data_IF_605586367157
#
_entry.id   IF_605586367157
#
_cell.length_a   1.000
_cell.length_b   1.000
_cell.length_c   1.000
_cell.angle_alpha   90.00
_cell.angle_beta   90.00
_cell.angle_gamma   90.00
#
_symmetry.space_group_name_H-M   'P 1'
#
loop_
_entity.id
_entity.type
_entity.pdbx_description
1 polymer ?
#
# COMPACT_ATOMS: atom_id res chain seq x y z
N UNK A 1 -12.07 34.86 -52.25
CA UNK A 1 -11.35 34.35 -52.23
C UNK A 1 -10.28 34.00 -50.34
N UNK A 2 -10.73 35.44 -50.27
CA UNK A 2 -10.10 35.45 -48.64
C UNK A 2 -10.70 34.56 -47.33
N UNK A 3 -12.06 34.94 -48.04
CA UNK A 3 -13.43 33.96 -47.26
C UNK A 3 -12.63 32.27 -46.53
N UNK A 4 -12.53 31.79 -48.25
CA UNK A 4 -11.78 30.30 -48.17
C UNK A 4 -10.34 29.64 -47.02
N UNK A 5 -9.72 31.28 -47.26
CA UNK A 5 -8.40 31.24 -46.53
C UNK A 5 -8.36 31.16 -44.46
N UNK A 6 -9.78 32.12 -44.39
CA UNK A 6 -9.93 32.10 -42.95
C UNK A 6 -10.69 30.84 -42.48
N UNK A 7 -11.54 30.00 -43.16
CA UNK A 7 -12.23 28.69 -42.82
C UNK A 7 -10.98 27.83 -42.36
N UNK A 8 -10.00 27.79 -43.49
CA UNK A 8 -9.42 26.81 -43.95
C UNK A 8 -8.01 26.64 -42.52
N UNK A 9 -7.87 27.79 -42.23
CA UNK A 9 -7.29 28.11 -41.01
C UNK A 9 -7.62 27.99 -39.42
N UNK A 10 -8.87 28.08 -39.47
CA UNK A 10 -9.99 28.07 -38.26
C UNK A 10 -10.04 26.43 -38.70
N UNK A 11 -9.68 25.56 -39.54
CA UNK A 11 -9.96 24.19 -39.27
C UNK A 11 -8.44 24.00 -39.29
N UNK A 12 -7.55 24.22 -39.57
CA UNK A 12 -6.39 23.65 -39.25
C UNK A 12 -5.72 23.94 -37.45
N UNK A 13 -6.35 25.10 -36.71
CA UNK A 13 -6.38 25.72 -35.53
C UNK A 13 -7.13 24.61 -34.79
N UNK A 14 -8.39 24.02 -35.37
CA UNK A 14 -9.02 23.12 -35.20
C UNK A 14 -8.52 21.56 -34.92
N UNK A 15 -7.77 21.19 -35.60
CA UNK A 15 -7.30 20.00 -35.71
C UNK A 15 -6.15 20.07 -34.89
N UNK A 16 -5.37 21.18 -34.58
CA UNK A 16 -3.90 21.53 -33.77
C UNK A 16 -4.42 21.24 -32.71
N UNK A 17 -5.48 22.24 -32.18
CA UNK A 17 -6.31 22.09 -30.86
C UNK A 17 -6.60 20.40 -30.17
N UNK A 18 -7.14 19.81 -31.26
CA UNK A 18 -7.18 18.42 -30.97
C UNK A 18 -6.26 17.48 -31.06
N UNK A 19 -5.28 17.59 -31.46
CA UNK A 19 -3.35 16.96 -31.28
C UNK A 19 -3.34 17.26 -29.55
N UNK A 20 -3.06 18.54 -30.09
CA UNK A 20 -3.09 18.85 -28.07
C UNK A 20 -3.50 18.37 -26.99
N UNK A 21 -4.55 18.53 -27.16
CA UNK A 21 -5.89 17.45 -26.28
C UNK A 21 -5.06 16.22 -26.10
N UNK A 22 -5.08 15.63 -27.18
CA UNK A 22 -5.10 13.94 -26.86
C UNK A 22 -3.35 14.09 -26.08
N UNK A 23 -2.04 14.56 -26.62
CA UNK A 23 -0.97 14.70 -26.26
C UNK A 23 -1.27 15.44 -24.37
N UNK A 24 -2.21 16.08 -23.87
CA UNK A 24 -2.12 16.43 -22.74
C UNK A 24 -2.63 15.25 -21.79
N UNK A 25 -3.88 14.56 -22.56
CA UNK A 25 -4.30 13.02 -22.22
C UNK A 25 -3.59 12.01 -21.86
N UNK A 26 -2.50 11.82 -22.50
CA UNK A 26 -1.28 11.30 -22.55
C UNK A 26 -0.46 11.43 -21.48
N UNK A 27 0.05 12.98 -21.33
CA UNK A 27 0.85 13.14 -20.25
C UNK A 27 0.50 13.02 -18.70
N UNK A 28 -1.09 13.66 -19.16
CA UNK A 28 -2.05 12.87 -17.58
C UNK A 28 -1.77 11.82 -17.42
N UNK A 29 -1.58 10.93 -18.15
CA UNK A 29 -1.43 9.36 -18.03
C UNK A 29 0.09 9.05 -17.28
N UNK A 30 1.04 9.86 -17.86
CA UNK A 30 2.59 9.71 -17.74
C UNK A 30 2.49 10.29 -15.71
N UNK A 31 1.82 11.49 -15.62
CA UNK A 31 1.85 12.23 -14.49
C UNK A 31 1.32 11.24 -13.39
N UNK A 32 0.20 9.94 -13.51
CA UNK A 32 -0.53 9.23 -12.83
C UNK A 32 0.49 8.48 -12.57
N UNK A 33 1.46 7.56 -13.25
CA UNK A 33 2.17 6.74 -13.48
C UNK A 33 3.16 7.13 -11.85
N UNK A 34 3.69 8.10 -12.73
CA UNK A 34 5.14 8.66 -11.60
C UNK A 34 4.52 8.91 -10.33
N UNK A 35 2.89 9.37 -10.09
CA UNK A 35 2.18 9.74 -8.54
C UNK A 35 2.42 8.59 -7.73
N UNK A 36 2.18 7.61 -8.38
CA UNK A 36 1.77 5.91 -7.92
C UNK A 36 3.45 5.41 -7.74
N UNK A 37 4.02 5.65 -8.31
CA UNK A 37 5.49 5.02 -8.20
C UNK A 37 6.37 6.13 -7.27
N UNK A 38 6.17 7.60 -6.84
CA UNK A 38 6.20 8.11 -6.05
C UNK A 38 6.30 7.96 -4.84
N UNK A 39 4.95 7.83 -4.79
CA UNK A 39 3.71 7.09 -3.54
C UNK A 39 4.90 5.57 -2.63
N UNK A 40 4.86 4.73 -3.76
CA UNK A 40 5.61 3.29 -3.42
C UNK A 40 6.77 3.62 -2.88
N UNK A 41 7.63 3.99 -3.56
CA UNK A 41 9.03 4.34 -3.31
C UNK A 41 8.98 5.22 -2.63
N UNK A 42 8.31 5.95 -1.38
CA UNK A 42 8.45 7.25 -0.08
C UNK A 42 8.02 6.03 0.45
N UNK A 43 6.95 5.30 0.57
CA UNK A 43 6.90 3.91 1.61
C UNK A 43 7.82 3.15 1.96
N UNK A 44 8.56 2.46 0.75
CA UNK A 44 9.69 1.66 0.56
C UNK A 44 10.70 2.37 1.14
N UNK A 45 11.10 3.61 1.05
CA UNK A 45 12.04 4.40 1.75
C UNK A 45 11.53 4.97 3.41
N UNK A 46 10.66 4.79 3.77
CA UNK A 46 10.42 5.14 5.24
C UNK A 46 10.07 3.41 5.95
N UNK A 47 9.99 2.93 5.57
CA UNK A 47 10.05 1.02 6.17
C UNK A 47 11.66 1.17 5.53
N UNK A 48 12.68 1.12 5.07
CA UNK A 48 14.00 1.14 4.90
C UNK A 48 14.06 2.13 6.06
N UNK A 49 14.19 3.52 6.21
CA UNK A 49 14.59 4.14 7.15
C UNK A 49 14.37 3.99 8.48
N UNK A 50 13.35 2.71 8.99
CA UNK A 50 12.41 2.19 10.43
C UNK A 50 13.85 1.46 10.66
N UNK A 51 13.89 0.52 9.21
CA UNK A 51 14.82 -0.76 9.88
C UNK A 51 16.28 -0.33 10.10
N UNK A 52 16.80 0.68 9.08
CA UNK A 52 18.26 1.33 9.66
C UNK A 52 18.34 1.78 10.97
N UNK A 53 17.08 2.50 11.74
CA UNK A 53 17.22 3.00 12.68
C UNK A 53 17.05 1.80 13.97
N UNK A 54 16.24 0.83 13.91
CA UNK A 54 16.67 -0.44 14.74
C UNK A 54 18.06 -1.04 14.70
N UNK A 55 18.43 -1.19 13.50
CA UNK A 55 20.32 -1.66 13.59
C UNK A 55 21.00 -1.14 13.79
N UNK A 56 20.91 0.89 13.97
CA UNK A 56 21.66 1.61 14.40
C UNK A 56 21.67 1.98 15.71
N UNK A 57 20.27 1.40 16.55
CA UNK A 57 20.36 1.99 18.15
C UNK A 57 20.52 0.17 18.46
N UNK A 58 21.98 0.22 19.36
CA UNK A 58 22.62 -0.98 20.21
C UNK A 58 21.71 -1.16 20.91
N UNK A 59 21.65 -2.17 21.76
CA UNK A 59 21.00 -2.59 22.38
C UNK A 59 21.39 -2.39 23.63
N UNK A 60 20.57 -0.97 24.50
CA UNK A 60 20.68 -0.89 25.79
C UNK A 60 19.93 -1.62 26.37
N UNK A 61 20.61 -2.70 27.34
CA UNK A 61 20.27 -3.12 28.24
C UNK A 61 19.49 -2.43 29.57
N UNK A 62 18.22 -2.42 29.92
CA UNK A 62 17.82 -2.22 31.05
C UNK A 62 17.33 -3.41 31.73
N UNK A 63 17.97 -4.37 32.58
CA UNK A 63 17.69 -5.41 33.49
C UNK A 63 16.81 -4.77 34.55
N UNK A 64 15.64 -5.18 34.81
CA UNK A 64 14.43 -5.41 35.97
C UNK A 64 13.93 -6.24 36.21
N UNK A 65 14.26 -7.43 35.90
CA UNK A 65 13.61 -7.82 37.61
C UNK A 65 12.94 -7.36 37.91
N UNK A 66 11.46 -7.66 38.24
CA UNK A 66 10.67 -8.11 39.16
C UNK A 66 9.97 -9.80 39.05
N UNK A 67 10.65 -10.41 39.76
CA UNK A 67 10.63 -11.60 40.68
C UNK A 67 9.28 -11.41 41.34
N UNK A 68 7.84 -11.71 40.89
CA UNK A 68 6.82 -12.62 42.19
C UNK A 68 6.21 -13.69 40.89
N UNK A 69 6.86 -14.77 41.13
CA UNK A 69 6.18 -16.58 41.42
C UNK A 69 5.31 -16.21 42.34
N UNK A 70 4.08 -16.61 41.88
CA UNK A 70 3.75 -18.59 43.10
C UNK A 70 3.47 -18.66 41.92
N UNK A 71 4.28 -20.23 41.48
CA UNK A 71 4.20 -21.87 41.64
C UNK A 71 3.42 -22.51 41.05
N UNK A 72 3.39 -23.71 40.62
CA UNK A 72 3.32 -24.18 39.42
C UNK A 72 2.20 -25.64 39.51
N UNK A 73 1.31 -25.83 38.38
CA UNK A 73 0.64 -27.48 38.11
C UNK A 73 0.86 -27.31 36.28
N UNK A 74 0.17 -28.14 35.66
CA UNK A 74 1.09 -28.17 33.96
C UNK A 74 -0.53 -28.88 33.14
N UNK A 75 0.22 -28.84 32.00
CA UNK A 75 -0.70 -29.04 30.98
C UNK A 75 -1.25 -27.68 29.77
N UNK A 76 -0.81 -27.97 28.63
CA UNK A 76 -0.96 -29.01 27.44
C UNK A 76 -0.65 -28.59 26.20
N UNK A 77 -0.25 -28.73 25.37
CA UNK A 77 -0.27 -28.49 24.17
C UNK A 77 0.16 -27.31 23.43
N UNK A 78 0.80 -26.52 22.43
CA UNK A 78 1.24 -27.13 20.91
C UNK A 78 2.02 -26.29 20.31
N UNK A 79 2.54 -26.69 19.64
CA UNK A 79 3.58 -25.32 18.46
C UNK A 79 2.63 -24.59 17.83
N UNK A 80 2.37 -23.64 18.75
CA UNK A 80 1.75 -22.12 17.58
C UNK A 80 2.59 -21.03 17.82
N UNK A 81 3.12 -20.61 18.45
CA UNK A 81 4.09 -19.28 18.85
C UNK A 81 4.87 -18.42 17.93
N UNK A 82 4.69 -19.27 16.94
CA UNK A 82 5.48 -18.56 15.36
C UNK A 82 4.53 -18.15 14.47
N UNK A 83 3.12 -18.60 14.66
CA UNK A 83 1.86 -18.12 13.66
C UNK A 83 1.65 -16.89 14.01
N UNK A 84 1.55 -16.35 15.19
CA UNK A 84 1.24 -15.03 16.08
C UNK A 84 1.57 -13.93 14.91
N UNK A 85 2.83 -13.48 14.97
CA UNK A 85 3.06 -12.22 14.28
C UNK A 85 3.18 -11.99 13.33
N UNK A 86 3.19 -13.20 12.19
CA UNK A 86 2.51 -12.89 10.67
C UNK A 86 0.64 -12.68 10.72
N UNK A 87 0.06 -13.51 11.49
CA UNK A 87 -0.71 -13.40 11.49
C UNK A 87 -1.36 -12.18 12.01
N UNK A 88 -0.91 -11.09 12.63
CA UNK A 88 -1.26 -9.99 13.32
C UNK A 88 -0.74 -8.83 12.72
N UNK A 89 0.02 -9.13 11.58
CA UNK A 89 0.35 -8.58 10.30
C UNK A 89 -0.64 -8.22 9.40
N UNK A 90 -1.31 -9.56 9.08
CA UNK A 90 -2.73 -9.55 8.12
C UNK A 90 -3.39 -9.17 8.82
N UNK A 91 -3.95 -9.40 10.19
CA UNK A 91 -5.26 -9.16 10.21
C UNK A 91 -5.36 -6.94 10.35
N UNK A 92 -4.36 -6.54 11.05
CA UNK A 92 -3.70 -4.63 10.62
C UNK A 92 -4.07 -4.37 9.69
N UNK A 93 -3.52 -5.46 7.88
CA UNK A 93 -3.52 -4.74 6.96
C UNK A 93 -5.17 -5.25 6.55
N UNK A 94 -5.60 -6.05 7.04
CA UNK A 94 -6.99 -5.83 7.12
C UNK A 94 -8.01 -5.20 7.89
N UNK A 95 -7.65 -4.67 8.68
CA UNK A 95 -8.43 -3.33 9.43
C UNK A 95 -7.86 -2.03 8.97
N UNK A 96 -6.70 -2.03 8.80
CA UNK A 96 -6.12 -0.72 8.00
C UNK A 96 -7.00 -0.59 6.27
N UNK A 97 -7.95 -1.66 6.00
CA UNK A 97 -8.78 -1.16 4.98
C UNK A 97 -8.46 -2.04 3.46
N UNK A 98 -7.22 -2.55 3.91
CA UNK A 98 -6.85 -3.28 2.72
C UNK A 98 -6.91 -4.76 2.68
N UNK A 99 -7.25 -5.43 1.01
CA UNK A 99 -7.55 -6.94 1.07
C UNK A 99 -6.14 -7.70 1.29
N UNK A 100 -6.49 -9.08 2.25
CA UNK A 100 -5.60 -9.85 2.41
C UNK A 100 -5.56 -11.09 1.78
N UNK A 101 -6.34 -11.73 0.83
CA UNK A 101 -6.70 -12.38 0.08
C UNK A 101 -5.96 -12.65 -1.10
N UNK A 102 -5.59 -13.64 -1.88
CA UNK A 102 -4.72 -13.53 -3.13
C UNK A 102 -5.11 -13.29 -4.13
N UNK A 103 -6.42 -13.22 -4.29
CA UNK A 103 -7.27 -12.40 -5.24
C UNK A 103 -6.73 -11.05 -5.29
N UNK A 104 -6.75 -10.17 -4.26
CA UNK A 104 -6.95 -8.32 -4.46
C UNK A 104 -5.76 -7.99 -3.46
N UNK A 105 -4.71 -8.99 -2.84
CA UNK A 105 -3.65 -8.42 -1.68
C UNK A 105 -3.10 -6.79 -2.36
N UNK A 106 -3.31 -6.56 -1.02
CA UNK A 106 -2.35 -5.16 -0.89
C UNK A 106 -3.68 -4.15 -1.59
N UNK A 107 -4.70 -4.24 -2.39
CA UNK A 107 -5.61 -3.30 -2.72
C UNK A 107 -6.74 -2.63 -1.37
N UNK A 108 -7.08 -1.49 -1.76
CA UNK A 108 -8.09 -1.05 -0.87
C UNK A 108 -9.44 -1.23 -0.86
N UNK A 109 -10.01 -1.85 0.09
CA UNK A 109 -11.26 -2.45 0.12
C UNK A 109 -12.34 -1.15 -0.27
N UNK A 110 -13.48 -0.73 -1.28
CA UNK A 110 -14.12 -0.01 -1.27
C UNK A 110 -15.45 -0.54 -1.05
N UNK A 111 -15.30 -1.37 -1.05
CA UNK A 111 -17.05 -2.04 -1.03
C UNK A 111 -17.36 -3.09 -0.20
N UNK A 112 -16.62 -2.60 1.21
CA UNK A 112 -17.30 -3.36 2.23
C UNK A 112 -16.15 -4.76 3.10
N UNK A 113 -16.46 -5.60 3.39
CA UNK A 113 -16.30 -6.51 4.05
C UNK A 113 -15.75 -7.35 3.05
N UNK A 114 -14.79 -8.13 2.72
CA UNK A 114 -13.66 -9.07 1.98
C UNK A 114 -14.69 -10.77 2.79
N UNK A 115 -15.44 -11.39 1.69
CA UNK A 115 -15.75 -12.28 2.45
C UNK A 115 -14.58 -13.50 2.43
N UNK A 116 -13.20 -13.73 1.33
CA UNK A 116 -12.42 -14.27 1.41
C UNK A 116 -11.59 -13.76 2.45
N UNK A 117 -11.37 -12.94 3.04
CA UNK A 117 -9.88 -12.02 4.25
C UNK A 117 -10.72 -12.69 5.23
N UNK A 118 -11.97 -12.15 5.41
CA UNK A 118 -12.82 -12.99 6.38
C UNK A 118 -12.38 -14.79 6.96
N UNK A 119 -12.38 -15.35 5.72
CA UNK A 119 -12.08 -17.21 5.56
C UNK A 119 -10.71 -17.08 6.50
N UNK A 120 -9.69 -16.26 6.04
CA UNK A 120 -8.36 -16.57 6.34
C UNK A 120 -8.03 -16.04 7.60
N UNK A 121 -9.64 -15.03 8.08
CA UNK A 121 -8.86 -14.74 9.90
C UNK A 121 -9.88 -15.36 10.64
N UNK A 122 -10.72 -16.12 10.24
CA UNK A 122 -11.69 -16.38 11.18
C UNK A 122 -11.32 -18.39 11.22
N UNK A 123 -10.04 -18.93 10.93
CA UNK A 123 -9.70 -20.42 10.53
C UNK A 123 -9.24 -21.06 11.88
#
# INVERSE_FOLDING_TARGET
>A
MEKKNIFMRIQEMESQLGHMNSELGELKQIVKELLEDNHRLSLENEQLRKVLKREVQPADHKPSTSRKQPSPIPMQGSGEDLVGEGYDNLARLYHEGFHICNVYYGHLRTEGDCLFCLSFLNK
#
